data_IF_983628495795
#
_entry.id   IF_983628495795
#
_cell.length_a   1.000
_cell.length_b   1.000
_cell.length_c   1.000
_cell.angle_alpha   90.00
_cell.angle_beta   90.00
_cell.angle_gamma   90.00
#
_symmetry.space_group_name_H-M   'P 1'
#
loop_
_entity.id
_entity.type
_entity.pdbx_description
1 polymer ?
#
# COMPACT_ATOMS: atom_id res chain seq x y z
N UNK A 1 -22.99 -3.50 -4.23
CA UNK A 1 -21.84 -2.81 -3.99
C UNK A 1 -20.91 -2.69 -5.19
N UNK A 2 -20.69 -1.75 -5.70
CA UNK A 2 -19.86 -1.70 -7.08
C UNK A 2 -18.68 -2.91 -6.82
N UNK A 3 -18.32 -3.66 -7.61
CA UNK A 3 -17.37 -4.50 -7.39
C UNK A 3 -15.92 -3.79 -7.46
N UNK A 4 -15.71 -3.19 -7.98
CA UNK A 4 -14.68 -2.07 -8.10
C UNK A 4 -14.24 -1.33 -7.14
N UNK A 5 -15.71 -1.50 -6.30
CA UNK A 5 -15.49 -0.56 -5.07
C UNK A 5 -14.87 -1.24 -3.73
N UNK A 6 -15.40 -2.57 -4.05
CA UNK A 6 -15.39 -3.64 -2.54
C UNK A 6 -13.58 -3.88 -3.02
N UNK A 7 -13.13 -3.75 -4.28
CA UNK A 7 -11.45 -4.03 -4.46
C UNK A 7 -10.79 -2.33 -4.01
N UNK A 8 -11.26 -1.54 -4.35
CA UNK A 8 -10.58 -0.44 -3.36
C UNK A 8 -10.72 -0.30 -2.57
N UNK A 9 -11.58 -0.40 -1.67
CA UNK A 9 -11.72 -0.78 -0.17
C UNK A 9 -10.67 -1.16 0.53
N UNK A 10 -10.41 -2.75 -0.53
CA UNK A 10 -9.77 -3.98 0.15
C UNK A 10 -8.21 -3.32 0.24
N UNK A 11 -7.90 -2.63 -1.14
CA UNK A 11 -6.84 -2.28 -1.37
C UNK A 11 -6.21 -1.05 -0.22
N UNK A 12 -7.09 -0.43 -0.02
CA UNK A 12 -6.88 1.00 1.14
C UNK A 12 -6.57 0.54 2.40
N UNK A 13 -7.26 -0.46 2.69
CA UNK A 13 -6.89 -1.05 4.34
C UNK A 13 -5.77 -1.98 4.51
N UNK A 14 -5.84 -2.78 3.12
CA UNK A 14 -4.17 -3.71 3.32
C UNK A 14 -2.85 -2.47 3.18
N UNK A 15 -3.04 -1.46 2.26
CA UNK A 15 -1.63 -0.78 2.64
C UNK A 15 -1.79 -0.05 3.58
N UNK A 16 -3.16 0.75 4.42
CA UNK A 16 -3.37 1.51 5.51
C UNK A 16 -1.94 0.85 6.56
N UNK A 17 -2.60 -0.61 6.72
CA UNK A 17 -1.78 -1.21 7.55
C UNK A 17 -0.18 -1.65 7.25
N UNK A 18 0.25 -1.97 6.17
CA UNK A 18 1.14 -2.34 6.27
C UNK A 18 2.18 -1.11 5.95
N UNK A 19 1.72 -0.03 5.59
CA UNK A 19 2.66 1.76 5.75
C UNK A 19 2.34 1.26 6.98
N UNK A 20 1.21 1.64 8.28
CA UNK A 20 1.99 1.49 9.53
C UNK A 20 2.74 0.78 10.26
N UNK A 21 2.54 -0.96 9.95
CA UNK A 21 3.61 -1.65 10.29
C UNK A 21 4.79 -1.15 9.83
N UNK A 22 5.14 -0.81 8.68
CA UNK A 22 6.54 -0.72 8.32
C UNK A 22 7.55 0.69 8.30
N UNK A 23 6.13 1.51 8.86
CA UNK A 23 6.73 3.09 9.55
C UNK A 23 6.92 2.96 11.25
N UNK A 24 6.12 1.88 12.09
CA UNK A 24 7.11 1.16 13.06
C UNK A 24 8.21 0.74 12.89
N UNK A 25 8.20 -0.14 12.27
CA UNK A 25 9.34 -0.79 12.57
C UNK A 25 10.81 -0.52 11.93
N UNK A 26 10.56 0.30 10.93
CA UNK A 26 11.55 0.93 10.03
C UNK A 26 11.89 2.35 10.48
N UNK A 27 13.16 3.12 10.76
CA UNK A 27 13.82 4.00 11.34
C UNK A 27 13.52 4.91 10.24
N UNK A 28 14.29 4.86 8.99
CA UNK A 28 14.25 5.32 7.98
C UNK A 28 13.22 5.46 7.01
N UNK A 29 12.30 6.89 6.95
CA UNK A 29 11.49 6.81 6.03
C UNK A 29 11.22 6.70 5.06
N UNK A 30 12.30 6.54 3.98
CA UNK A 30 12.82 6.43 2.32
C UNK A 30 12.62 4.70 2.27
N UNK A 31 13.16 3.96 3.18
CA UNK A 31 12.96 2.57 3.29
C UNK A 31 11.58 1.83 3.88
N UNK A 32 10.74 2.39 4.65
CA UNK A 32 9.42 2.28 5.10
C UNK A 32 8.66 2.77 4.10
N UNK A 33 8.73 3.11 3.54
CA UNK A 33 7.46 3.92 2.28
C UNK A 33 7.94 2.84 0.91
N UNK A 34 9.13 2.52 1.00
CA UNK A 34 9.38 1.70 -0.55
C UNK A 34 8.66 0.33 0.15
N UNK A 35 9.32 -0.13 1.12
CA UNK A 35 8.59 -1.38 1.79
C UNK A 35 7.54 -1.53 1.90
N UNK A 36 6.59 -0.55 2.42
CA UNK A 36 5.00 -0.75 2.23
C UNK A 36 4.52 -0.87 0.97
N UNK A 37 4.74 -0.34 -0.31
CA UNK A 37 4.76 -0.01 -1.13
C UNK A 37 4.79 -1.16 -2.12
N UNK A 38 5.84 -1.83 -2.00
CA UNK A 38 6.28 -3.47 -2.45
C UNK A 38 5.47 -3.95 -1.86
N UNK A 39 5.61 -4.29 -0.40
CA UNK A 39 4.49 -5.57 0.23
C UNK A 39 2.75 -5.16 -0.13
N UNK A 40 2.08 -3.91 -0.11
CA UNK A 40 1.15 -3.68 -0.26
C UNK A 40 0.40 -4.36 -2.04
N UNK A 41 1.43 -3.82 -2.95
CA UNK A 41 1.16 -3.73 -4.17
C UNK A 41 1.16 -5.64 -4.81
N UNK A 42 2.20 -6.30 -4.07
CA UNK A 42 2.41 -7.23 -4.03
C UNK A 42 0.92 -8.58 -3.47
N UNK A 43 0.74 -7.95 -2.03
CA UNK A 43 -0.37 -8.63 -1.34
C UNK A 43 -1.44 -8.13 -2.31
N UNK A 44 -2.02 -7.37 -2.74
CA UNK A 44 -3.35 -6.66 -3.40
C UNK A 44 -3.08 -8.13 -4.80
N UNK A 45 -2.20 -7.89 -5.74
CA UNK A 45 -1.88 -8.64 -7.05
C UNK A 45 -2.03 -9.89 -6.47
N UNK A 46 -1.77 -10.64 -5.44
CA UNK A 46 -2.15 -11.88 -4.84
C UNK A 46 -3.79 -12.27 -4.58
N UNK A 47 -3.94 -11.21 -4.18
CA UNK A 47 -5.25 -11.55 -3.93
C UNK A 47 -6.23 -10.99 -5.24
N UNK A 48 -5.81 -10.03 -5.73
CA UNK A 48 -6.44 -9.92 -7.21
C UNK A 48 -6.46 -11.53 -8.30
N UNK A 49 -5.48 -11.88 -8.18
CA UNK A 49 -4.90 -13.16 -8.92
C UNK A 49 -5.77 -14.20 -8.17
N UNK A 50 -6.11 -14.20 -7.28
CA UNK A 50 -6.63 -16.06 -6.03
C UNK A 50 -8.22 -15.35 -6.35
N UNK A 51 -9.22 -13.93 -6.09
CA UNK A 51 -10.16 -13.47 -6.88
C UNK A 51 -11.05 -13.43 -7.97
N UNK A 52 -10.37 -13.60 -9.01
CA UNK A 52 -10.47 -13.43 -10.47
C UNK A 52 -9.57 -14.89 -10.90
N UNK A 53 -10.91 -15.54 -11.88
CA UNK A 53 -10.87 -16.34 -12.31
C UNK A 53 -10.48 -16.28 -13.27
N UNK A 54 -10.66 -15.33 -14.52
CA UNK A 54 -9.67 -15.32 -15.60
C UNK A 54 -8.60 -13.80 -15.61
N UNK A 55 -7.20 -13.48 -15.34
CA UNK A 55 -6.91 -12.25 -15.02
C UNK A 55 -7.25 -11.29 -16.70
N UNK A 56 -7.32 -10.06 -15.44
CA UNK A 56 -7.90 -8.90 -16.31
C UNK A 56 -6.68 -8.61 -17.35
N UNK A 57 -7.13 -8.28 -19.00
CA UNK A 57 -5.93 -7.83 -19.67
C UNK A 57 -5.20 -6.71 -19.09
N UNK A 58 -6.08 -5.92 -18.39
CA UNK A 58 -5.44 -4.33 -17.95
C UNK A 58 -4.72 -4.94 -16.64
N UNK A 59 -4.00 -5.95 -15.90
CA UNK A 59 -3.28 -6.19 -14.78
C UNK A 59 -1.91 -4.94 -14.78
N UNK A 60 -1.65 -5.46 -16.41
CA UNK A 60 -0.51 -3.96 -16.08
C UNK A 60 -0.88 -2.51 -15.49
N UNK A 61 -1.72 -2.46 -15.86
CA UNK A 61 -2.39 -1.19 -15.27
C UNK A 61 -2.37 -0.68 -14.34
N UNK A 62 -3.16 -1.71 -13.51
CA UNK A 62 -3.80 -2.20 -12.28
C UNK A 62 -2.75 -2.14 -11.35
N UNK A 63 -1.82 -2.65 -11.41
CA UNK A 63 -0.08 -2.99 -10.80
C UNK A 63 0.61 -1.55 -11.11
N UNK A 64 0.62 -0.63 -11.72
CA UNK A 64 1.56 0.71 -11.50
C UNK A 64 0.30 1.43 -10.94
N UNK A 65 -1.25 1.65 -10.71
CA UNK A 65 -1.86 2.27 -10.14
C UNK A 65 -1.83 2.07 -9.03
N UNK A 66 -1.92 0.56 -8.73
CA UNK A 66 -1.57 0.12 -7.58
C UNK A 66 -0.25 0.59 -6.75
N UNK A 67 0.93 0.49 -6.93
CA UNK A 67 2.06 0.98 -7.11
C UNK A 67 1.67 2.91 -6.33
N UNK A 68 1.29 3.34 -7.40
CA UNK A 68 1.29 5.04 -7.29
C UNK A 68 0.66 5.19 -6.12
N UNK A 69 -0.79 4.63 -6.08
CA UNK A 69 -1.17 4.52 -4.71
C UNK A 69 -1.17 4.93 -3.20
N UNK A 70 -0.30 3.04 -3.11
CA UNK A 70 0.24 2.40 -2.24
C UNK A 70 1.81 3.49 -1.78
N UNK A 71 2.16 4.26 -2.89
CA UNK A 71 3.15 5.35 -2.55
C UNK A 71 2.67 6.54 -1.88
N UNK A 72 1.69 6.92 -2.48
CA UNK A 72 0.99 7.79 -2.03
C UNK A 72 0.18 7.64 -0.50
N UNK A 73 -0.35 6.91 -0.16
CA UNK A 73 -0.70 6.64 1.26
C UNK A 73 0.58 6.20 2.29
N UNK A 74 1.64 5.18 2.08
CA UNK A 74 2.74 5.20 2.62
C UNK A 74 3.58 6.22 2.96
N UNK A 75 3.31 7.47 1.75
CA UNK A 75 4.31 8.75 2.24
C UNK A 75 3.32 9.70 3.13
N UNK A 76 1.71 9.63 2.72
CA UNK A 76 0.85 10.02 3.94
C UNK A 76 1.25 10.10 5.37
N UNK A 77 0.99 8.53 5.52
CA UNK A 77 1.25 7.97 6.94
C UNK A 77 2.91 8.07 7.27
N UNK A 78 3.43 8.09 6.10
CA UNK A 78 4.97 8.26 6.94
C UNK A 78 5.23 9.48 7.76
N UNK A 79 4.72 10.99 7.59
CA UNK A 79 4.32 11.94 7.58
C UNK A 79 4.70 12.37 9.30
N UNK A 80 3.34 11.76 10.08
CA UNK A 80 3.17 11.82 11.17
C UNK A 80 4.16 11.02 12.23
N UNK A 81 4.67 9.72 11.66
CA UNK A 81 5.87 9.27 12.16
C UNK A 81 7.30 9.76 12.06
N UNK A 82 7.18 10.55 11.29
CA UNK A 82 8.52 11.39 11.21
C UNK A 82 8.51 12.66 12.11
N UNK A 83 7.38 13.02 12.14
CA UNK A 83 7.06 14.47 12.63
C UNK A 83 7.03 14.14 14.23
N UNK A 84 6.39 12.71 14.70
CA UNK A 84 6.85 12.22 15.98
C UNK A 84 8.36 11.93 16.74
N UNK A 85 9.02 11.16 15.65
CA UNK A 85 10.68 10.62 15.61
C UNK A 85 11.21 11.74 16.35
N UNK A 86 11.40 13.14 15.44
CA UNK A 86 11.63 14.35 15.52
C UNK A 86 11.37 14.86 17.07
N UNK A 87 10.43 14.71 17.68
CA UNK A 87 10.00 15.52 18.56
C UNK A 87 10.70 14.79 19.87
N UNK A 88 10.93 13.17 19.64
CA UNK A 88 12.23 12.55 20.64
C UNK A 88 13.60 12.90 20.82
N UNK A 89 14.07 13.32 21.76
CA UNK A 89 15.23 13.41 21.81
C UNK A 89 16.18 12.57 22.07
#
# INVERSE_FOLDING_TARGET
MDEGMVGLIVFLSVTLVCAFITHICLRNITWATEVSTLFSALIFQMVNLVMNDNPEPFIGIAVIFSLIYAFLIALLVGIPFHLFRRKRP
#
